data_IF_606407311246
#
_entry.id   IF_606407311246
#
_cell.length_a   1.000
_cell.length_b   1.000
_cell.length_c   1.000
_cell.angle_alpha   90.00
_cell.angle_beta   90.00
_cell.angle_gamma   90.00
#
_symmetry.space_group_name_H-M   'P 1'
#
loop_
_entity.id
_entity.type
_entity.pdbx_description
1 polymer ?
#
# COMPACT_ATOMS: atom_id res chain seq x y z
N UNK A 1 16.68 2.50 -29.46
CA UNK A 1 16.68 2.14 -27.97
C UNK A 1 16.47 2.83 -26.93
N UNK A 2 15.92 4.25 -27.30
CA UNK A 2 15.10 5.57 -26.96
C UNK A 2 13.90 5.34 -26.60
N UNK A 3 13.09 4.12 -27.44
CA UNK A 3 11.79 3.84 -27.56
C UNK A 3 11.55 2.94 -26.13
N UNK A 4 12.76 1.97 -26.33
CA UNK A 4 12.46 0.70 -25.50
C UNK A 4 12.99 1.68 -23.79
N UNK A 5 12.99 3.03 -23.73
CA UNK A 5 13.26 3.53 -22.19
C UNK A 5 11.97 4.50 -22.13
N UNK A 6 11.49 4.74 -22.91
CA UNK A 6 9.81 5.39 -22.90
C UNK A 6 8.98 4.17 -22.99
N UNK A 7 9.39 3.25 -22.96
CA UNK A 7 8.38 1.93 -22.90
C UNK A 7 8.53 1.89 -21.67
N UNK A 8 9.79 1.28 -21.00
CA UNK A 8 10.22 1.07 -19.86
C UNK A 8 9.79 1.95 -18.57
N UNK A 9 9.47 3.78 -18.93
CA UNK A 9 8.96 4.29 -18.26
C UNK A 9 7.32 5.02 -18.09
N UNK A 10 7.44 4.27 -18.82
CA UNK A 10 5.55 4.03 -19.01
C UNK A 10 5.04 2.83 -18.71
N UNK A 11 5.63 2.19 -18.50
CA UNK A 11 5.03 0.76 -17.72
C UNK A 11 5.22 1.03 -16.23
N UNK A 12 6.46 1.42 -15.66
CA UNK A 12 6.86 1.67 -14.56
C UNK A 12 5.68 2.71 -13.95
N UNK A 13 5.18 3.94 -14.81
CA UNK A 13 4.33 5.18 -14.39
C UNK A 13 3.04 4.13 -14.12
N UNK A 14 2.35 3.22 -15.14
CA UNK A 14 1.53 2.74 -14.78
C UNK A 14 1.27 1.63 -13.39
N UNK A 15 2.24 1.04 -13.12
CA UNK A 15 2.89 0.46 -11.93
C UNK A 15 3.04 1.25 -10.33
N UNK A 16 3.40 2.44 -10.95
CA UNK A 16 3.26 3.35 -9.59
C UNK A 16 2.19 4.01 -9.55
N UNK A 17 0.85 4.25 -10.40
CA UNK A 17 -0.49 4.57 -10.51
C UNK A 17 -1.27 3.08 -9.76
N UNK A 18 -0.83 1.86 -9.84
CA UNK A 18 -1.65 0.69 -9.25
C UNK A 18 -1.20 0.51 -8.02
N UNK A 19 0.24 0.93 -7.58
CA UNK A 19 0.52 0.88 -6.20
C UNK A 19 -0.10 1.87 -5.22
N UNK A 20 -0.49 3.06 -5.97
CA UNK A 20 -0.56 4.03 -5.06
C UNK A 20 -1.72 3.90 -4.45
N UNK A 21 -2.93 3.79 -5.58
CA UNK A 21 -4.26 3.38 -5.26
C UNK A 21 -4.34 2.21 -4.45
N UNK A 22 -3.69 1.02 -4.91
CA UNK A 22 -3.39 0.55 -3.46
C UNK A 22 -3.15 0.72 -2.02
N UNK A 23 -2.71 1.69 -1.78
CA UNK A 23 -1.98 2.21 -0.53
C UNK A 23 -3.25 2.87 -0.41
N UNK A 24 -4.12 3.62 -0.94
CA UNK A 24 -5.07 3.91 -0.34
C UNK A 24 -6.54 3.26 0.15
N UNK A 25 -6.47 1.90 -1.10
CA UNK A 25 -7.31 0.90 -0.78
C UNK A 25 -6.65 0.51 0.89
N UNK A 26 -5.36 0.06 1.12
CA UNK A 26 -4.82 -0.34 2.51
C UNK A 26 -5.10 0.89 3.44
N UNK A 27 -4.75 2.11 3.43
CA UNK A 27 -5.34 3.14 4.14
C UNK A 27 -7.24 3.09 5.01
N UNK A 28 -7.73 2.91 3.53
CA UNK A 28 -9.39 2.98 3.90
C UNK A 28 -9.63 1.57 4.63
N UNK A 29 -8.95 0.94 4.59
CA UNK A 29 -9.32 -0.55 4.96
C UNK A 29 -8.56 -0.77 6.71
N UNK A 30 -7.47 0.14 6.84
CA UNK A 30 -7.06 0.41 8.30
C UNK A 30 -8.01 0.98 8.81
N UNK A 31 -8.66 2.18 8.56
CA UNK A 31 -9.84 3.01 8.94
C UNK A 31 -10.83 2.78 9.38
N UNK A 32 -11.58 1.42 8.86
CA UNK A 32 -12.65 0.17 8.51
C UNK A 32 -12.12 -0.52 10.24
N UNK A 33 -10.82 -0.81 9.97
CA UNK A 33 -10.83 -2.04 10.95
C UNK A 33 -10.53 -1.34 12.20
N UNK A 34 -9.81 0.02 12.68
CA UNK A 34 -9.85 1.06 13.68
C UNK A 34 -11.39 1.08 14.48
N UNK A 35 -12.10 1.56 13.33
CA UNK A 35 -13.65 1.88 13.76
C UNK A 35 -14.32 0.64 14.19
N UNK A 36 -14.07 -0.23 13.65
CA UNK A 36 -14.73 -2.36 14.25
C UNK A 36 -14.34 -2.27 15.82
N UNK A 37 -12.99 -2.19 15.80
CA UNK A 37 -12.29 -2.32 16.78
C UNK A 37 -12.54 -1.03 17.92
N UNK A 38 -12.82 -0.01 17.84
CA UNK A 38 -13.47 1.09 18.47
C UNK A 38 -14.67 0.58 19.29
N UNK A 39 -15.66 0.19 18.12
CA UNK A 39 -16.92 -0.22 18.45
C UNK A 39 -17.34 -1.37 19.34
N UNK A 40 -16.27 -2.32 18.94
CA UNK A 40 -15.87 -3.87 19.74
C UNK A 40 -15.75 -3.12 21.13
N UNK A 41 -14.76 -2.47 21.59
CA UNK A 41 -14.08 -2.26 22.91
C UNK A 41 -15.56 -1.46 23.61
N UNK A 42 -16.30 -0.74 22.86
CA UNK A 42 -17.39 -0.10 23.44
C UNK A 42 -18.77 -1.04 23.57
N UNK A 43 -18.55 -1.76 23.03
CA UNK A 43 -19.52 -3.06 22.99
C UNK A 43 -19.15 -4.23 24.41
N UNK A 44 -17.55 -4.58 24.77
CA UNK A 44 -17.53 -5.43 25.72
C UNK A 44 -17.68 -4.54 27.06
N UNK A 45 -17.43 -2.73 27.32
CA UNK A 45 -17.47 -2.52 28.88
C UNK A 45 -19.10 -2.30 28.56
N UNK A 46 -20.34 -2.68 27.89
CA UNK A 46 -21.53 -3.01 27.91
C UNK A 46 -22.66 -4.01 28.35
N UNK A 47 -21.95 -5.44 28.35
CA UNK A 47 -22.52 -6.77 27.99
C UNK A 47 -22.24 -7.69 28.12
N UNK A 48 -22.60 -8.40 28.42
CA UNK A 48 -22.29 -10.07 28.02
C UNK A 48 -22.33 -10.66 26.70
N UNK A 49 -21.00 -10.23 25.94
CA UNK A 49 -21.11 -10.68 25.00
C UNK A 49 -20.74 -12.15 24.72
N UNK A 50 -21.85 -12.44 23.38
CA UNK A 50 -22.14 -13.88 23.02
C UNK A 50 -20.38 -13.98 23.01
N UNK A 51 -20.00 -15.40 23.58
CA UNK A 51 -18.87 -16.53 23.45
C UNK A 51 -18.24 -16.33 21.99
N UNK A 52 -19.27 -16.47 20.87
CA UNK A 52 -19.05 -16.19 19.44
C UNK A 52 -18.06 -14.66 19.07
N UNK A 53 -18.38 -13.90 19.77
CA UNK A 53 -17.81 -12.23 19.35
C UNK A 53 -15.93 -12.30 20.37
N UNK A 54 -16.28 -13.19 21.05
CA UNK A 54 -14.78 -12.65 22.16
C UNK A 54 -13.46 -12.87 21.48
N UNK A 55 -13.56 -13.63 20.07
CA UNK A 55 -12.45 -14.05 19.54
C UNK A 55 -12.28 -12.53 18.45
N UNK A 56 -13.15 -11.86 18.12
CA UNK A 56 -13.23 -10.82 17.00
C UNK A 56 -12.04 -9.77 17.36
N UNK A 57 -12.13 -9.56 18.85
CA UNK A 57 -10.67 -8.31 18.81
C UNK A 57 -9.01 -9.05 18.43
N UNK A 58 -8.78 -10.42 18.66
CA UNK A 58 -7.87 -10.84 18.20
C UNK A 58 -7.63 -11.18 16.91
N UNK A 59 -8.79 -11.41 16.54
CA UNK A 59 -8.84 -11.50 14.51
C UNK A 59 -8.44 -10.19 13.95
N UNK A 60 -9.43 -9.10 14.37
CA UNK A 60 -9.27 -7.90 14.02
C UNK A 60 -7.71 -7.37 14.45
N UNK A 61 -7.01 -7.85 15.05
CA UNK A 61 -5.48 -7.02 15.59
C UNK A 61 -4.61 -7.96 14.01
N UNK A 62 -4.77 -9.08 14.16
CA UNK A 62 -4.31 -9.87 12.97
C UNK A 62 -4.67 -9.42 11.77
N UNK A 63 -5.67 -8.44 11.48
CA UNK A 63 -5.93 -8.17 10.05
C UNK A 63 -4.97 -7.05 9.98
N UNK A 64 -5.29 -5.91 11.36
CA UNK A 64 -4.42 -4.74 11.19
C UNK A 64 -3.24 -4.90 11.24
N UNK A 65 -2.44 -6.25 11.48
CA UNK A 65 -1.04 -5.99 11.45
C UNK A 65 -0.73 -6.87 10.00
N UNK A 66 -1.69 -7.82 9.04
CA UNK A 66 -1.32 -7.81 7.97
C UNK A 66 -1.56 -6.61 6.74
N UNK A 67 -2.57 -5.58 6.76
CA UNK A 67 -3.05 -4.52 6.52
C UNK A 67 -1.77 -4.00 6.93
N UNK A 68 -0.67 -3.65 8.17
CA UNK A 68 -0.01 -2.72 7.86
C UNK A 68 1.40 -3.48 7.31
N UNK A 69 1.59 -5.01 7.20
CA UNK A 69 2.90 -5.55 6.84
C UNK A 69 2.15 -4.74 5.33
N UNK A 70 1.36 -5.43 4.41
CA UNK A 70 1.09 -4.86 3.28
C UNK A 70 1.52 -3.47 2.86
N UNK A 71 1.12 -2.91 3.64
CA UNK A 71 1.03 -0.73 3.55
C UNK A 71 2.67 -0.98 3.34
N UNK A 72 3.80 -1.35 4.56
CA UNK A 72 4.95 -1.17 3.87
C UNK A 72 5.53 -1.67 2.67
N UNK A 73 4.84 -3.33 2.56
CA UNK A 73 5.85 -3.30 0.81
C UNK A 73 5.20 -2.73 -0.47
N UNK A 74 3.94 -2.30 0.02
CA UNK A 74 3.55 -1.48 -0.90
C UNK A 74 4.42 -0.35 -1.52
N UNK A 75 4.69 0.67 -0.43
CA UNK A 75 5.73 1.82 -0.29
C UNK A 75 6.88 1.39 0.09
N UNK A 76 7.42 0.06 0.19
CA UNK A 76 8.92 -0.13 -0.82
C UNK A 76 8.96 -0.45 -2.05
N UNK A 77 7.69 -0.90 -2.77
CA UNK A 77 7.60 -1.14 -4.05
C UNK A 77 7.66 0.32 -4.43
N UNK A 78 6.59 1.30 -4.27
CA UNK A 78 6.75 2.35 -4.67
C UNK A 78 7.83 2.98 -4.98
N UNK A 79 8.94 3.36 -3.85
CA UNK A 79 10.14 3.73 -3.35
C UNK A 79 11.13 2.99 -5.14
N UNK A 80 11.32 1.42 -4.62
CA UNK A 80 11.74 1.06 -5.77
C UNK A 80 11.30 1.25 -7.11
N UNK A 81 9.99 1.44 -7.57
CA UNK A 81 9.66 1.61 -9.28
C UNK A 81 10.39 3.20 -9.47
N UNK A 82 10.05 4.34 -8.20
CA UNK A 82 10.22 5.82 -8.42
C UNK A 82 11.82 5.98 -8.49
N UNK A 83 12.66 4.78 -8.30
CA UNK A 83 14.36 4.93 -8.41
C UNK A 83 14.42 4.29 -9.19
N UNK A 84 13.66 3.28 -9.94
CA UNK A 84 14.07 3.02 -11.53
C UNK A 84 13.49 3.79 -12.15
N UNK A 85 12.78 4.78 -12.40
CA UNK A 85 12.51 5.89 -13.04
C UNK A 85 12.96 6.85 -12.93
N UNK A 86 13.60 7.09 -11.87
CA UNK A 86 14.25 8.01 -11.93
C UNK A 86 16.37 7.63 -12.55
N UNK A 87 16.76 6.85 -12.79
CA UNK A 87 17.85 6.22 -13.48
C UNK A 87 17.68 6.14 -14.54
N UNK A 88 16.41 5.86 -15.35
CA UNK A 88 16.06 5.82 -16.67
C UNK A 88 15.80 7.12 -17.33
N UNK A 89 15.34 7.99 -16.38
CA UNK A 89 15.32 9.50 -17.01
C UNK A 89 16.59 10.22 -16.92
N UNK A 90 17.73 9.78 -15.73
CA UNK A 90 19.24 10.48 -15.87
C UNK A 90 19.93 9.67 -17.49
N UNK A 91 19.41 8.42 -17.38
CA UNK A 91 20.42 8.27 -18.59
C UNK A 91 19.29 8.33 -19.88
N UNK A 92 18.47 8.85 -20.11
CA UNK A 92 17.08 9.89 -21.29
C UNK A 92 18.13 10.71 -21.64
N UNK A 93 18.48 11.56 -20.45
CA UNK A 93 18.93 13.03 -20.30
C UNK A 93 20.83 12.64 -21.16
N UNK A 94 21.46 12.04 -20.53
CA UNK A 94 22.70 11.62 -21.08
C UNK A 94 22.83 11.27 -22.20
N UNK A 95 21.69 10.06 -22.85
CA UNK A 95 22.08 10.10 -24.63
C UNK A 95 21.14 11.25 -25.31
N UNK A 96 20.23 12.30 -24.74
CA UNK A 96 20.14 13.71 -25.53
C UNK A 96 21.69 14.39 -25.37
N UNK A 97 21.85 14.64 -24.07
CA UNK A 97 23.00 15.32 -24.01
C UNK A 97 24.54 15.00 -25.06
N UNK A 98 24.57 13.28 -25.38
CA UNK A 98 25.77 13.27 -26.08
C UNK A 98 25.19 13.10 -27.71
N UNK A 99 24.16 13.43 -28.23
CA UNK A 99 24.02 13.20 -29.37
C UNK A 99 23.94 15.35 -30.15
#
# INVERSE_FOLDING_TARGET
>A
MEEDIYQQLKELEEQHVRAVRGLEKLAKALEHVHEARTELSDLSEDANLNPALSDLPEQLKLLKDALEEETWRTRGYITDVELEQGYLRKRLQGQERSS
#
